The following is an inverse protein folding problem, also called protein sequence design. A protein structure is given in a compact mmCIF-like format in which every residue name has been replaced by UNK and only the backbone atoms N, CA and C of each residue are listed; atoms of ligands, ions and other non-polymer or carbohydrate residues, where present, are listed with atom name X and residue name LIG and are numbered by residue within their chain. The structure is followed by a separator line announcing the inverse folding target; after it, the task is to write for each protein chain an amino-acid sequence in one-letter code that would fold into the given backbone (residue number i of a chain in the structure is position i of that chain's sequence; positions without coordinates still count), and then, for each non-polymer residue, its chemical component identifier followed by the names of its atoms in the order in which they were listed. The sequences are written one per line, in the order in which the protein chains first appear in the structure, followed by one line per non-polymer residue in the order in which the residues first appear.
data_IF_571827611515
#
_entry.id   IF_571827611515
#
_cell.length_a   1.000
_cell.length_b   1.000
_cell.length_c   1.000
_cell.angle_alpha   90.00
_cell.angle_beta   90.00
_cell.angle_gamma   90.00
#
_symmetry.space_group_name_H-M   'P 1'
#
loop_
_entity.id
_entity.type
_entity.pdbx_description
1 polymer ?
#
# COMPACT_ATOMS: atom_id res chain seq x y z
N UNK A 1 -6.00 -44.08 20.25
CA UNK A 1 -4.06 -44.00 19.87
C UNK A 1 -4.59 -42.57 20.24
N UNK A 2 -3.75 -41.41 20.58
CA UNK A 2 -3.84 -40.06 21.09
C UNK A 2 -2.83 -39.82 20.96
N UNK A 3 -3.05 -38.89 19.15
CA UNK A 3 -1.92 -38.05 18.68
C UNK A 3 -1.87 -36.91 19.21
N UNK A 4 -1.09 -36.13 19.59
CA UNK A 4 -0.94 -34.77 20.10
C UNK A 4 0.57 -34.36 19.43
N UNK A 5 -0.26 -33.58 18.56
CA UNK A 5 0.60 -32.43 17.18
C UNK A 5 1.29 -30.87 18.10
N UNK A 6 2.50 -30.84 18.58
CA UNK A 6 2.22 -30.22 19.03
C UNK A 6 3.22 -29.12 17.76
N UNK A 7 3.00 -28.30 17.37
CA UNK A 7 3.23 -27.18 16.31
C UNK A 7 3.83 -26.29 17.09
N UNK A 8 5.05 -25.83 17.20
CA UNK A 8 5.65 -24.28 17.80
C UNK A 8 5.24 -23.20 16.65
N UNK A 9 4.23 -23.00 17.22
CA UNK A 9 3.17 -21.40 17.81
C UNK A 9 2.59 -20.83 16.44
N UNK A 10 3.39 -20.92 15.23
CA UNK A 10 2.81 -20.50 13.78
C UNK A 10 3.00 -21.33 13.13
N UNK A 11 1.54 -21.29 12.07
CA UNK A 11 1.40 -21.96 10.72
C UNK A 11 2.25 -21.84 10.04
N UNK A 12 2.84 -22.85 9.10
CA UNK A 12 4.43 -22.52 8.29
C UNK A 12 3.25 -21.98 6.69
N UNK A 13 3.61 -20.76 5.97
CA UNK A 13 3.30 -20.48 4.90
C UNK A 13 3.95 -21.18 3.56
N UNK A 14 3.53 -22.01 2.93
CA UNK A 14 3.79 -22.73 1.51
C UNK A 14 4.61 -24.30 2.68
N UNK A 15 5.22 -24.69 1.64
CA UNK A 15 5.77 -25.88 2.14
C UNK A 15 6.58 -26.58 3.36
N UNK A 16 6.00 -27.08 3.96
CA UNK A 16 6.14 -27.74 5.80
C UNK A 16 6.83 -28.92 5.78
N UNK A 17 7.70 -29.26 6.69
CA UNK A 17 8.60 -30.40 7.28
C UNK A 17 8.26 -30.09 8.88
N UNK A 18 7.58 -30.88 9.68
CA UNK A 18 7.29 -30.65 10.90
C UNK A 18 8.12 -32.18 11.06
N UNK A 19 8.60 -32.59 12.31
CA UNK A 19 8.85 -33.68 12.88
C UNK A 19 7.35 -34.20 13.98
N UNK A 20 7.11 -34.80 13.76
CA UNK A 20 5.49 -35.79 14.19
C UNK A 20 6.53 -36.96 15.70
N UNK A 21 5.87 -36.61 16.52
CA UNK A 21 6.34 -37.89 17.52
C UNK A 21 5.16 -38.54 17.88
N UNK A 22 5.40 -39.55 17.52
CA UNK A 22 4.67 -40.84 17.54
C UNK A 22 4.90 -41.80 18.97
N UNK A 23 3.90 -41.66 19.82
CA UNK A 23 4.25 -42.72 20.91
C UNK A 23 2.61 -43.64 21.15
N UNK A 24 3.22 -45.04 21.03
CA UNK A 24 2.46 -45.94 20.26
C UNK A 24 2.77 -47.17 21.58
N UNK A 25 2.08 -47.13 22.55
CA UNK A 25 1.68 -47.98 23.83
C UNK A 25 2.90 -47.92 24.57
N UNK A 26 3.86 -48.88 25.33
CA UNK A 26 5.14 -48.83 25.98
C UNK A 26 6.26 -49.03 25.10
N UNK A 27 6.44 -48.41 23.81
CA UNK A 27 7.61 -48.23 23.10
C UNK A 27 8.13 -47.02 22.97
N UNK A 28 9.47 -46.93 22.75
CA UNK A 28 10.31 -45.41 23.03
C UNK A 28 9.46 -44.49 21.88
N UNK A 29 9.32 -43.51 21.80
CA UNK A 29 8.62 -42.43 20.78
C UNK A 29 9.81 -42.31 19.79
N UNK A 30 8.98 -42.50 18.41
CA UNK A 30 9.17 -42.61 17.22
C UNK A 30 9.18 -40.82 16.24
N UNK A 31 10.14 -40.74 16.18
CA UNK A 31 10.02 -39.46 15.13
C UNK A 31 9.90 -39.78 13.67
N UNK A 32 8.71 -39.23 13.18
CA UNK A 32 8.11 -39.08 11.86
C UNK A 32 8.32 -37.77 11.23
N UNK A 33 9.10 -37.74 9.79
CA UNK A 33 8.52 -36.04 9.35
C UNK A 33 7.07 -36.68 8.30
N UNK A 34 6.52 -35.20 8.98
CA UNK A 34 5.28 -35.34 8.23
C UNK A 34 5.38 -33.42 6.66
N UNK A 35 5.28 -33.94 6.05
CA UNK A 35 5.72 -32.64 4.89
C UNK A 35 4.12 -32.02 4.44
N UNK A 36 4.19 -31.31 3.65
CA UNK A 36 2.97 -30.44 3.35
C UNK A 36 2.79 -29.19 2.70
N UNK A 37 1.97 -28.77 2.13
CA UNK A 37 1.74 -27.77 1.67
C UNK A 37 0.38 -26.97 2.11
N UNK A 38 0.73 -25.71 2.90
CA UNK A 38 -0.28 -24.69 3.25
C UNK A 38 -0.60 -23.37 2.44
N UNK A 39 -1.51 -23.29 1.87
CA UNK A 39 -2.08 -22.54 0.69
C UNK A 39 -2.48 -21.04 1.02
N UNK A 40 -1.83 -19.76 1.48
CA UNK A 40 -3.45 -18.52 2.51
C UNK A 40 -3.43 -18.39 1.10
N UNK A 41 -4.60 -18.11 0.88
CA UNK A 41 -5.90 -17.16 -0.75
C UNK A 41 -6.01 -16.17 0.40
N UNK A 42 -5.94 -14.98 0.21
CA UNK A 42 -6.76 -13.99 0.30
C UNK A 42 -7.17 -13.10 -0.43
N UNK A 43 -8.40 -11.88 -0.03
CA UNK A 43 -8.92 -11.25 -1.30
C UNK A 43 -7.99 -9.72 -1.21
N UNK A 44 -7.23 -10.00 -2.15
CA UNK A 44 -5.88 -8.93 -2.31
C UNK A 44 -6.59 -7.81 -3.66
N UNK A 45 -6.12 -6.29 -3.76
CA UNK A 45 -6.38 -5.37 -5.00
C UNK A 45 -5.45 -5.93 -6.31
N UNK A 46 -5.45 -6.10 -7.23
CA UNK A 46 -5.43 -6.25 -8.32
C UNK A 46 -5.63 -5.37 -9.72
N UNK A 47 -4.82 -4.90 -10.35
CA UNK A 47 -5.00 -3.91 -11.24
C UNK A 47 -5.67 -4.27 -12.25
N UNK A 48 -7.41 -3.63 -12.27
CA UNK A 48 -8.13 -3.81 -13.60
C UNK A 48 -7.36 -3.50 -14.70
N UNK A 49 -6.81 -2.69 -15.27
CA UNK A 49 -5.95 -2.11 -16.38
C UNK A 49 -4.37 -2.19 -16.23
N UNK A 50 -3.89 -1.78 -17.22
CA UNK A 50 -2.21 -1.42 -17.68
C UNK A 50 -2.40 -0.54 -16.30
N UNK A 51 -1.45 -0.09 -15.61
CA UNK A 51 -0.54 1.38 -14.78
C UNK A 51 0.91 1.37 -15.26
N UNK A 52 0.93 2.57 -15.81
CA UNK A 52 2.42 3.07 -16.14
C UNK A 52 3.31 3.20 -14.75
N UNK A 53 4.61 3.19 -15.12
CA UNK A 53 4.99 3.82 -14.00
C UNK A 53 5.17 5.11 -14.04
N UNK A 54 5.03 5.62 -12.88
CA UNK A 54 4.63 7.22 -12.14
C UNK A 54 2.73 7.82 -12.61
N UNK A 55 2.67 6.52 -12.62
CA UNK A 55 0.99 7.46 -13.10
C UNK A 55 -0.19 6.93 -11.76
N UNK A 56 -0.72 7.72 -11.40
CA UNK A 56 -1.64 7.97 -9.87
C UNK A 56 -2.63 6.63 -10.42
N UNK A 57 -2.54 5.38 -9.43
CA UNK A 57 -3.58 5.02 -9.31
C UNK A 57 -4.84 5.12 -8.73
N UNK A 58 -6.15 4.95 -9.71
CA UNK A 58 -7.19 5.29 -8.75
C UNK A 58 -8.19 4.24 -8.38
N UNK A 59 -8.82 4.17 -7.21
CA UNK A 59 -9.86 3.33 -6.92
C UNK A 59 -10.59 2.39 -8.05
N UNK A 60 -10.65 2.97 -8.74
CA UNK A 60 -11.47 2.37 -10.35
C UNK A 60 -10.25 1.10 -10.39
N UNK A 61 -9.17 1.74 -11.22
CA UNK A 61 -8.17 0.73 -11.54
C UNK A 61 -7.59 -0.70 -10.65
N UNK A 62 -8.62 -0.79 -9.77
CA UNK A 62 -8.40 -1.47 -8.81
C UNK A 62 -9.34 -2.52 -8.35
N UNK A 63 -9.76 -4.02 -8.51
CA UNK A 63 -10.57 -4.71 -8.75
C UNK A 63 -10.21 -5.76 -6.80
N UNK A 64 -10.53 -6.17 -6.34
CA UNK A 64 -10.44 -7.36 -5.72
C UNK A 64 -10.80 -8.65 -6.03
N UNK A 65 -9.49 -9.54 -5.98
CA UNK A 65 -9.53 -10.84 -6.32
C UNK A 65 -8.78 -11.78 -4.90
N UNK A 66 -9.83 -12.89 -5.00
CA UNK A 66 -9.09 -13.61 -4.47
C UNK A 66 -7.85 -14.45 -4.88
N UNK A 67 -6.47 -14.20 -4.66
CA UNK A 67 -5.75 -14.87 -5.16
C UNK A 67 -4.10 -15.47 -4.21
N UNK A 68 -3.53 -16.36 -4.40
CA UNK A 68 -3.05 -17.24 -3.61
C UNK A 68 -1.43 -16.03 -3.14
N UNK A 69 -1.24 -16.38 -1.97
CA UNK A 69 -0.08 -15.38 -1.62
C UNK A 69 0.35 -16.07 -0.51
N UNK A 70 0.40 -17.12 -0.70
CA UNK A 70 1.29 -18.18 0.15
C UNK A 70 2.87 -18.05 -0.19
N UNK A 71 3.39 -17.71 -1.11
CA UNK A 71 5.13 -17.29 -1.39
C UNK A 71 5.18 -15.41 -1.81
N UNK A 72 3.96 -14.53 -1.34
CA UNK A 72 4.41 -13.30 -1.34
C UNK A 72 5.02 -12.98 -0.95
N UNK A 73 6.43 -11.79 -0.77
CA UNK A 73 7.48 -11.52 -0.08
C UNK A 73 6.78 -10.17 0.21
N UNK A 74 5.86 -9.69 -0.36
CA UNK A 74 5.57 -8.70 -0.19
C UNK A 74 3.73 -8.08 0.49
N UNK A 75 3.52 -7.31 1.06
CA UNK A 75 1.98 -7.12 1.36
C UNK A 75 1.28 -6.45 0.15
N UNK A 76 0.09 -7.12 0.21
CA UNK A 76 -1.01 -6.25 -0.75
C UNK A 76 -1.30 -5.25 -0.62
N UNK A 77 -1.12 -3.73 -1.29
CA UNK A 77 -1.17 -2.31 -0.81
C UNK A 77 -2.37 -2.04 -0.44
N UNK A 78 -2.39 -1.14 0.56
CA UNK A 78 -3.51 -0.56 1.54
C UNK A 78 -4.69 0.50 0.30
N UNK A 79 -5.97 0.76 0.59
CA UNK A 79 -6.42 2.20 0.51
C UNK A 79 -5.77 3.38 0.43
N UNK A 80 -5.54 3.46 2.16
CA UNK A 80 -5.03 4.37 2.46
C UNK A 80 -3.74 4.84 1.49
N UNK A 81 -2.92 3.61 1.54
CA UNK A 81 -1.26 3.77 0.87
C UNK A 81 -1.72 4.16 -0.69
N UNK A 82 -2.51 3.76 -1.27
CA UNK A 82 -3.23 3.82 -2.96
C UNK A 82 -3.51 5.81 -3.04
N UNK A 83 -4.07 6.51 -1.88
CA UNK A 83 -4.55 7.45 -2.43
C UNK A 83 -3.40 8.85 -2.28
N UNK A 84 -2.29 8.03 -1.83
CA UNK A 84 -1.30 8.95 -1.78
C UNK A 84 -0.48 8.39 -2.22
N UNK A 85 0.15 7.44 -3.11
CA UNK A 85 0.78 6.63 -4.28
C UNK A 85 0.35 6.79 -5.61
N UNK A 86 1.73 6.85 -5.99
CA UNK A 86 2.35 6.73 -8.02
C UNK A 86 2.67 5.18 -7.83
N UNK A 87 2.42 5.05 -8.89
CA UNK A 87 3.01 3.65 -9.44
C UNK A 87 4.95 3.65 -9.49
N UNK A 88 5.59 3.02 -8.20
CA UNK A 88 6.42 3.00 -8.57
C UNK A 88 7.47 2.13 -9.90
N UNK A 89 6.99 1.46 -10.62
CA UNK A 89 7.21 0.77 -11.91
C UNK A 89 5.51 0.41 -12.74
N UNK A 90 5.59 -0.19 -13.30
CA UNK A 90 4.77 -0.26 -14.71
C UNK A 90 4.23 -1.68 -13.90
N UNK A 91 2.70 -1.67 -13.88
CA UNK A 91 1.93 -3.19 -13.15
C UNK A 91 0.77 -3.58 -14.54
N UNK A 92 1.17 -4.95 -14.68
CA UNK A 92 0.24 -4.86 -15.85
C UNK A 92 -1.46 -5.42 -14.94
N UNK A 93 -2.14 -5.56 -16.17
CA UNK A 93 -3.60 -5.90 -16.20
C UNK A 93 -3.67 -7.28 -15.07
N UNK A 94 -4.28 -7.65 -14.27
CA UNK A 94 -4.32 -8.63 -13.68
C UNK A 94 -3.38 -9.01 -12.61
N UNK A 95 -2.58 -8.26 -12.15
CA UNK A 95 -1.36 -8.53 -11.39
C UNK A 95 -1.77 -7.53 -9.89
N UNK A 96 -0.98 -8.45 -9.04
CA UNK A 96 -1.47 -8.18 -7.73
C UNK A 96 -0.89 -6.69 -7.35
N UNK A 97 -1.35 -5.74 -7.13
CA UNK A 97 -0.67 -4.41 -6.64
C UNK A 97 -0.33 -4.52 -5.13
N UNK A 98 1.03 -4.79 -5.01
CA UNK A 98 1.88 -4.93 -4.16
C UNK A 98 2.55 -3.55 -3.23
N UNK A 99 2.41 -3.26 -2.00
CA UNK A 99 3.46 -2.40 -1.42
C UNK A 99 4.64 -1.79 -2.48
N UNK A 100 5.76 -2.74 -2.24
CA UNK A 100 6.49 -1.98 -2.95
C UNK A 100 6.05 -1.50 -4.59
N UNK A 101 5.07 -1.58 -5.43
CA UNK A 101 4.41 -1.57 -6.38
C UNK A 101 4.68 0.53 -6.67
N UNK A 102 4.33 0.65 -5.35
CA UNK A 102 3.66 2.10 -5.04
C UNK A 102 4.61 2.96 -4.25
N UNK A 103 4.68 4.39 -4.60
CA UNK A 103 5.61 4.90 -4.00
C UNK A 103 4.97 6.36 -3.83
N UNK A 104 5.33 7.27 -2.89
CA UNK A 104 5.29 8.58 -2.64
C UNK A 104 5.78 9.85 -3.41
N UNK A 105 4.88 10.21 -4.27
CA UNK A 105 5.22 11.28 -5.43
C UNK A 105 5.79 12.94 -4.50
N UNK A 106 7.05 12.97 -4.76
CA UNK A 106 7.83 14.35 -3.88
C UNK A 106 6.77 15.44 -5.00
N UNK A 107 5.60 16.49 -4.31
CA UNK A 107 5.05 17.19 -5.23
C UNK A 107 5.45 18.53 -5.18
N UNK A 108 5.88 18.86 -4.50
CA UNK A 108 6.82 19.93 -4.02
C UNK A 108 7.58 20.40 -3.07
N UNK A 109 8.68 21.35 -3.48
CA UNK A 109 10.02 21.67 -2.34
C UNK A 109 9.55 22.65 -1.95
N UNK A 110 10.32 23.39 -0.80
CA UNK A 110 10.05 24.40 -0.95
C UNK A 110 10.56 25.91 -1.58
N UNK A 111 10.20 26.65 -1.62
CA UNK A 111 10.72 27.89 -2.38
C UNK A 111 9.36 27.32 -3.82
N UNK A 112 8.94 26.32 -4.12
CA UNK A 112 8.30 26.17 -5.30
C UNK A 112 6.94 27.01 -5.42
N UNK A 113 6.92 27.60 -6.75
CA UNK A 113 5.43 27.86 -6.66
C UNK A 113 4.27 27.28 -6.80
N UNK A 114 3.11 27.32 -6.22
CA UNK A 114 2.48 26.84 -5.68
C UNK A 114 1.04 27.35 -6.21
N UNK A 115 -0.38 26.76 -6.84
CA UNK A 115 -1.23 26.74 -7.27
C UNK A 115 -2.00 26.45 -5.72
N UNK A 116 -3.27 27.72 -4.84
CA UNK A 116 -3.92 27.09 -3.93
C UNK A 116 -5.04 27.49 -4.46
N UNK A 117 -5.77 26.31 -4.33
CA UNK A 117 -7.61 26.25 -4.80
C UNK A 117 -7.94 26.12 -3.33
N UNK A 118 -8.98 27.02 -3.28
CA UNK A 118 -9.85 26.49 -2.20
C UNK A 118 -11.44 26.49 -3.22
N UNK A 119 -12.84 26.07 -2.58
CA UNK A 119 -13.64 26.10 -3.23
C UNK A 119 -14.50 25.01 -2.43
N UNK A 120 -16.14 24.69 -3.25
CA UNK A 120 -16.82 24.15 -2.84
C UNK A 120 -17.31 23.25 -4.04
N UNK A 121 -18.05 22.21 -3.88
CA UNK A 121 -18.52 21.86 -5.54
C UNK A 121 -19.03 23.01 -6.50
N UNK A 122 -19.81 24.19 -6.31
CA UNK A 122 -19.95 25.68 -6.95
C UNK A 122 -19.32 26.65 -6.75
N UNK A 123 -18.28 26.29 -6.88
CA UNK A 123 -17.42 27.39 -6.86
C UNK A 123 -15.65 27.02 -6.42
N UNK A 124 -15.06 27.30 -7.27
CA UNK A 124 -13.39 27.47 -6.94
C UNK A 124 -12.39 28.45 -7.30
N UNK A 125 -11.75 29.07 -6.47
CA UNK A 125 -10.95 29.81 -6.58
C UNK A 125 -9.81 29.75 -6.53
N UNK A 126 -8.62 30.09 -7.30
CA UNK A 126 -7.39 29.68 -7.01
C UNK A 126 -6.64 30.97 -7.00
N UNK A 127 -5.15 30.83 -6.35
CA UNK A 127 -4.42 31.73 -6.02
C UNK A 127 -2.87 31.25 -6.02
N UNK A 128 -1.80 32.24 -6.83
CA UNK A 128 -0.65 31.81 -6.61
C UNK A 128 0.19 31.80 -5.02
N UNK A 129 0.92 30.97 -5.08
CA UNK A 129 1.22 30.99 -3.51
C UNK A 129 3.11 30.20 -3.68
N UNK A 130 3.92 30.53 -2.82
CA UNK A 130 5.00 29.70 -2.45
C UNK A 130 5.19 29.13 -1.58
N UNK A 131 5.64 27.81 -1.97
CA UNK A 131 5.50 26.57 -0.53
C UNK A 131 6.69 26.98 0.23
N UNK A 132 6.58 26.89 1.94
CA UNK A 132 7.50 26.70 2.35
C UNK A 132 8.28 25.88 2.94
N UNK A 133 7.25 24.72 2.53
CA UNK A 133 8.14 23.43 3.26
C UNK A 133 7.66 22.00 1.87
N UNK A 134 9.00 21.34 1.55
CA UNK A 134 8.71 20.02 0.77
C UNK A 134 7.59 19.18 1.06
N UNK A 135 7.32 18.95 0.44
CA UNK A 135 5.41 17.69 0.72
C UNK A 135 5.70 16.37 -0.31
N UNK A 136 4.82 15.57 -0.54
CA UNK A 136 4.26 14.57 -0.89
C UNK A 136 3.16 14.41 -1.28
N UNK A 137 2.08 14.60 -2.33
CA UNK A 137 0.83 14.24 -2.63
C UNK A 137 0.40 13.54 -1.36
N UNK A 138 -1.24 14.17 -1.01
CA UNK A 138 -1.96 13.89 0.40
C UNK A 138 -1.18 14.61 2.14
N UNK A 139 0.08 14.94 1.65
CA UNK A 139 0.71 15.84 2.85
C UNK A 139 0.12 17.50 2.92
N UNK A 140 0.18 17.60 4.56
CA UNK A 140 -0.54 18.87 4.61
C UNK A 140 0.72 19.85 4.46
N UNK A 141 0.67 20.89 3.57
CA UNK A 141 2.05 22.17 3.52
C UNK A 141 1.68 22.83 3.80
N UNK A 142 2.57 24.45 3.73
CA UNK A 142 2.56 25.67 4.07
C UNK A 142 2.58 26.07 2.73
N UNK A 143 1.94 27.19 2.37
CA UNK A 143 2.03 27.82 1.58
C UNK A 143 1.79 29.31 1.55
N UNK A 144 2.64 30.55 1.56
CA UNK A 144 2.46 31.80 1.57
C UNK A 144 2.63 32.25 0.18
N UNK A 145 1.06 33.16 0.59
CA UNK A 145 0.87 34.40 -0.45
C UNK A 145 1.05 35.54 -0.79
N UNK A 146 2.02 35.34 -2.02
CA UNK A 146 2.35 36.70 -1.70
C UNK A 146 2.02 38.24 -1.91
N UNK A 147 0.53 37.65 -2.67
CA UNK A 147 -0.20 38.59 -2.40
C UNK A 147 -1.30 39.25 -1.24
N UNK A 148 -1.05 38.53 -0.52
CA UNK A 148 -1.76 38.97 0.95
C UNK A 148 -0.86 38.96 2.24
N UNK A 149 0.54 38.32 2.04
CA UNK A 149 1.63 37.80 2.72
C UNK A 149 1.37 37.01 3.91
N UNK A 150 -0.19 36.42 3.68
CA UNK A 150 -1.00 35.42 4.08
C UNK A 150 0.15 34.01 4.34
N UNK A 151 0.20 33.34 5.74
CA UNK A 151 0.94 32.11 5.25
C UNK A 151 -0.90 30.57 5.95
N UNK A 152 -0.99 30.47 4.77
CA UNK A 152 -2.32 29.27 4.75
C UNK A 152 -1.55 27.68 4.71
N UNK A 153 -2.24 26.68 5.41
CA UNK A 153 -1.58 25.47 5.89
C UNK A 153 -2.96 24.78 4.58
N UNK A 154 -2.52 24.05 3.54
CA UNK A 154 -3.77 23.17 2.69
C UNK A 154 -3.28 21.46 2.26
N UNK A 155 -3.68 21.15 1.99
CA UNK A 155 -3.55 19.41 1.50
C UNK A 155 -2.75 19.43 0.10
N UNK A 156 -1.85 18.91 0.25
CA UNK A 156 -1.38 19.01 -1.46
C UNK A 156 -2.40 17.66 -2.35
N UNK A 157 -2.53 18.39 -3.19
CA UNK A 157 -3.67 17.28 -3.99
C UNK A 157 -2.86 16.45 -5.14
N UNK A 158 -2.11 17.54 -5.88
CA UNK A 158 -1.09 17.10 -7.13
C UNK A 158 0.28 17.74 -7.17
N UNK A 159 1.16 17.71 -7.94
CA UNK A 159 2.29 18.56 -8.40
C UNK A 159 2.03 19.76 -7.97
N UNK A 160 2.30 20.81 -7.34
CA UNK A 160 2.66 22.21 -7.19
C UNK A 160 0.62 22.87 -7.40
N UNK A 161 -0.25 21.87 -6.73
CA UNK A 161 -1.46 22.30 -6.19
C UNK A 161 -1.63 21.63 -4.80
N UNK A 162 -2.48 23.29 -3.98
CA UNK A 162 -2.82 22.61 -2.48
C UNK A 162 -3.67 23.11 -2.33
N UNK A 163 -4.89 22.44 -2.27
CA UNK A 163 -6.17 22.88 -1.73
C UNK A 163 -6.27 23.07 -0.07
N UNK A 164 -6.73 23.96 0.17
CA UNK A 164 -7.33 24.63 1.57
C UNK A 164 -9.20 24.52 1.44
N UNK A 165 -9.57 24.18 2.33
CA UNK A 165 -10.60 23.68 3.01
C UNK A 165 -10.83 25.16 4.07
#
# INVERSE_FOLDING_TARGET
TQWNLRTRGELPKGSFSIPMEVTAGSRPSQTYWVSGVVSIRKPVPVAAREIAIGERIQPEDLVTQMKDVTYANDVAVTPLELAAGVAARQIAAGQIVFRSSIRRELAIKSGDAVKVSAGTADWQISLDGISQSSGYVGDTVRVKIPSTQKLVSGLLKEKGVVEIQ
#
